data_IF_712185912134
#
_entry.id   IF_712185912134
#
_cell.length_a   1.000
_cell.length_b   1.000
_cell.length_c   1.000
_cell.angle_alpha   90.00
_cell.angle_beta   90.00
_cell.angle_gamma   90.00
#
_symmetry.space_group_name_H-M   'P 1'
#
loop_
_entity.id
_entity.type
_entity.pdbx_description
1 polymer ?
#
# COMPACT_ATOMS: atom_id res chain seq x y z
N UNK A 1 7.83 21.34 -7.91
CA UNK A 1 7.59 21.08 -6.34
C UNK A 1 7.30 19.21 -5.99
N UNK A 2 8.24 19.03 -6.34
CA UNK A 2 8.30 17.47 -6.45
C UNK A 2 9.38 17.37 -5.54
N UNK A 3 10.46 17.97 -4.87
CA UNK A 3 11.76 17.86 -4.52
C UNK A 3 10.80 17.54 -3.08
N UNK A 4 9.58 17.94 -2.31
CA UNK A 4 9.49 18.27 -0.97
C UNK A 4 8.72 16.48 -0.74
N UNK A 5 7.95 16.14 -1.34
CA UNK A 5 7.39 14.79 -1.14
C UNK A 5 7.86 14.04 -0.82
N UNK A 6 8.78 13.17 -1.68
CA UNK A 6 9.95 12.25 -1.75
C UNK A 6 10.75 12.21 -0.13
N UNK A 7 11.13 14.24 -0.03
CA UNK A 7 11.28 13.99 0.92
C UNK A 7 11.28 14.01 2.97
N UNK A 8 9.79 14.51 2.25
CA UNK A 8 9.00 14.22 3.27
C UNK A 8 8.67 12.71 4.04
N UNK A 9 8.46 11.94 2.60
CA UNK A 9 8.31 10.63 2.79
C UNK A 9 9.05 9.89 3.69
N UNK A 10 10.69 9.93 3.04
CA UNK A 10 11.58 9.41 3.38
C UNK A 10 11.96 9.41 4.58
N UNK A 11 12.08 11.02 5.53
CA UNK A 11 11.81 11.52 6.71
C UNK A 11 10.79 10.89 7.55
N UNK A 12 9.74 10.49 7.17
CA UNK A 12 8.68 9.90 7.81
C UNK A 12 8.41 8.60 8.03
N UNK A 13 9.09 7.50 6.79
CA UNK A 13 8.99 6.16 6.46
C UNK A 13 8.72 5.64 7.40
N UNK A 14 10.30 5.41 8.38
CA UNK A 14 10.07 4.83 9.65
C UNK A 14 8.74 4.60 10.70
N UNK A 15 7.91 5.92 10.83
CA UNK A 15 6.96 6.38 11.69
C UNK A 15 5.66 5.88 10.77
N UNK A 16 5.62 6.11 9.68
CA UNK A 16 4.89 5.50 8.99
C UNK A 16 4.61 4.09 8.97
N UNK A 17 5.84 3.36 8.31
CA UNK A 17 5.80 1.93 8.40
C UNK A 17 5.22 1.24 10.26
N UNK A 18 5.90 2.17 11.47
CA UNK A 18 5.53 1.72 12.65
C UNK A 18 3.75 1.76 12.72
N UNK A 19 3.49 2.64 12.29
CA UNK A 19 1.72 3.03 12.27
C UNK A 19 1.22 1.48 11.74
N UNK A 20 1.66 1.64 10.74
CA UNK A 20 1.31 1.00 9.42
C UNK A 20 1.06 -0.81 10.38
N UNK A 21 2.34 -0.80 10.43
CA UNK A 21 2.43 -2.30 10.87
C UNK A 21 1.73 -2.81 12.41
N UNK A 22 1.64 -1.39 13.60
CA UNK A 22 0.78 -1.70 14.40
C UNK A 22 -0.86 -1.80 14.51
N UNK A 23 -0.92 -1.37 13.10
CA UNK A 23 -2.82 -1.25 12.28
C UNK A 23 -2.83 -2.51 11.85
N UNK A 24 -1.80 -3.32 11.01
CA UNK A 24 -1.97 -4.05 10.28
C UNK A 24 -1.82 -5.68 11.10
N UNK A 25 -0.65 -5.73 11.86
CA UNK A 25 -0.50 -6.83 12.35
C UNK A 25 -1.28 -8.08 13.08
N UNK A 26 -2.81 -7.55 13.18
CA UNK A 26 -3.82 -8.25 13.90
C UNK A 26 -4.72 -8.58 12.84
N UNK A 27 -4.24 -7.78 11.62
CA UNK A 27 -5.21 -8.42 10.44
C UNK A 27 -5.41 -9.61 9.97
N UNK A 28 -6.35 -10.62 9.74
CA UNK A 28 -6.62 -12.11 9.73
C UNK A 28 -5.72 -12.19 7.90
N UNK A 29 -5.70 -11.51 7.48
CA UNK A 29 -5.11 -12.04 5.90
C UNK A 29 -3.53 -11.90 6.03
N UNK A 30 -2.87 -11.88 7.04
CA UNK A 30 -1.37 -11.61 7.53
C UNK A 30 -1.31 -13.04 8.44
N UNK A 31 -2.35 -13.15 8.90
CA UNK A 31 -2.04 -14.45 9.84
C UNK A 31 -2.11 -15.90 9.38
N UNK A 32 -1.44 -16.94 9.75
CA UNK A 32 -0.90 -18.19 9.35
C UNK A 32 -0.33 -18.33 8.07
N UNK A 33 0.89 -17.21 7.92
CA UNK A 33 1.75 -17.88 6.77
C UNK A 33 3.18 -18.40 7.40
N UNK A 34 2.99 -18.84 8.14
CA UNK A 34 4.45 -19.94 8.57
C UNK A 34 5.40 -19.07 8.76
N UNK A 35 4.61 -16.94 8.94
CA UNK A 35 5.88 -16.25 9.48
C UNK A 35 5.09 -15.13 10.55
N UNK A 36 5.72 -14.36 11.31
CA UNK A 36 4.74 -13.32 11.98
C UNK A 36 3.82 -12.42 11.32
N UNK A 37 2.58 -12.15 11.46
CA UNK A 37 1.73 -11.27 10.94
C UNK A 37 2.34 -9.68 10.58
N UNK A 38 3.13 -9.54 11.72
CA UNK A 38 3.99 -8.13 12.03
C UNK A 38 5.28 -8.02 11.16
N UNK A 39 5.27 -9.15 11.20
CA UNK A 39 6.67 -9.16 9.51
C UNK A 39 6.32 -8.86 8.28
N UNK A 40 4.86 -9.42 8.06
CA UNK A 40 4.22 -9.56 6.66
C UNK A 40 3.95 -8.44 6.25
N UNK A 41 3.15 -7.53 7.49
CA UNK A 41 2.28 -5.97 7.59
C UNK A 41 3.75 -5.62 7.43
N UNK A 42 5.04 -5.44 8.06
CA UNK A 42 6.40 -4.83 7.63
C UNK A 42 6.72 -4.68 6.75
N UNK A 43 7.13 -5.94 5.81
CA UNK A 43 7.43 -6.40 4.37
C UNK A 43 6.80 -5.23 3.39
N UNK A 44 5.24 -5.29 3.73
CA UNK A 44 3.98 -4.89 2.81
C UNK A 44 4.24 -3.52 3.08
N UNK A 45 4.47 -2.55 4.22
CA UNK A 45 4.41 -1.17 4.08
C UNK A 45 5.76 -0.61 3.91
N UNK A 46 6.76 -1.54 3.83
CA UNK A 46 8.32 -0.71 3.34
C UNK A 46 8.40 -1.33 1.69
N UNK A 47 7.46 -1.73 0.81
CA UNK A 47 6.94 -2.48 -0.76
C UNK A 47 6.48 -1.21 -0.54
N UNK A 48 5.27 -1.05 -0.22
CA UNK A 48 4.40 0.42 -0.53
C UNK A 48 4.67 1.76 -0.32
N UNK A 49 5.68 1.75 0.63
CA UNK A 49 6.64 2.89 0.41
C UNK A 49 7.49 3.30 -0.59
N UNK A 50 8.27 2.10 -0.72
CA UNK A 50 9.36 2.42 -2.00
C UNK A 50 9.21 2.72 -3.34
N UNK A 51 7.60 2.32 -3.52
CA UNK A 51 7.24 2.13 -4.74
C UNK A 51 6.41 3.59 -4.68
N UNK A 52 6.16 4.31 -3.82
CA UNK A 52 5.78 5.79 -3.29
C UNK A 52 6.85 6.76 -3.37
N UNK A 53 8.17 6.28 -3.08
CA UNK A 53 9.23 7.15 -3.06
C UNK A 53 10.00 7.42 -4.02
N UNK A 54 9.23 6.35 -5.08
CA UNK A 54 10.30 6.57 -6.38
C UNK A 54 10.01 7.74 -7.13
N UNK A 55 9.16 8.58 -6.95
CA UNK A 55 8.91 10.15 -7.74
C UNK A 55 8.23 9.97 -9.17
N UNK A 56 8.49 10.56 -9.79
CA UNK A 56 7.38 11.21 -11.21
C UNK A 56 7.27 9.51 -12.10
N UNK A 57 8.46 8.77 -11.94
CA UNK A 57 8.32 7.64 -12.68
C UNK A 57 7.73 6.40 -11.77
N UNK A 58 6.52 6.35 -11.36
CA UNK A 58 6.20 5.02 -10.71
C UNK A 58 5.59 4.13 -11.70
N UNK A 59 6.58 3.82 -12.45
CA UNK A 59 6.36 2.45 -13.14
C UNK A 59 5.00 1.36 -13.27
N UNK A 60 4.47 1.60 -13.75
CA UNK A 60 3.16 1.43 -13.70
C UNK A 60 3.25 -0.63 -13.68
N UNK A 61 4.06 -0.92 -14.43
CA UNK A 61 4.48 -2.19 -14.66
C UNK A 61 4.88 -2.67 -13.00
N UNK A 62 5.54 -2.13 -12.58
CA UNK A 62 6.16 -2.53 -11.57
C UNK A 62 5.06 -1.97 -10.04
N UNK A 63 4.34 -1.24 -10.45
CA UNK A 63 3.15 -1.15 -9.36
C UNK A 63 1.99 -1.77 -9.30
N UNK A 64 1.94 -2.38 -10.73
CA UNK A 64 1.38 -3.36 -11.34
C UNK A 64 1.10 -4.56 -10.51
N UNK A 65 2.65 -5.26 -10.82
CA UNK A 65 3.24 -6.39 -10.20
C UNK A 65 3.05 -6.80 -8.87
N UNK A 66 3.23 -5.47 -8.16
CA UNK A 66 3.52 -5.12 -6.55
C UNK A 66 1.87 -5.55 -6.20
N UNK A 67 0.77 -5.10 -6.74
CA UNK A 67 -0.41 -4.79 -6.75
C UNK A 67 -1.57 -6.03 -6.79
N UNK A 68 -0.75 -6.43 -7.51
CA UNK A 68 -1.36 -7.89 -8.26
C UNK A 68 -0.86 -9.02 -7.12
N UNK A 69 0.14 -8.92 -6.22
CA UNK A 69 0.91 -9.60 -5.96
C UNK A 69 0.07 -9.36 -4.27
N UNK A 70 -0.01 -8.21 -3.82
CA UNK A 70 -0.71 -7.70 -2.66
C UNK A 70 -2.18 -8.36 -2.58
N UNK A 71 -2.91 -8.16 -3.77
CA UNK A 71 -4.67 -8.64 -3.72
C UNK A 71 -4.49 -10.45 -3.50
N UNK A 72 -3.51 -10.89 -4.43
CA UNK A 72 -3.40 -12.89 -3.98
C UNK A 72 -2.93 -12.66 -2.89
N UNK A 73 -2.31 -11.72 -1.95
CA UNK A 73 -1.89 -11.88 -0.66
C UNK A 73 -3.22 -11.97 0.22
N UNK A 74 -3.53 -10.71 0.05
CA UNK A 74 -5.17 -10.64 0.97
C UNK A 74 -6.21 -11.13 0.33
N UNK A 75 -6.69 -11.63 -0.43
CA UNK A 75 -7.66 -12.77 -1.00
C UNK A 75 -7.59 -14.04 -0.63
N UNK A 76 -6.28 -14.82 -0.21
CA UNK A 76 -6.65 -15.98 -0.26
C UNK A 76 -7.32 -16.22 1.27
N UNK A 77 -7.76 -15.23 1.84
CA UNK A 77 -9.12 -15.60 3.15
C UNK A 77 -10.70 -15.20 2.38
N UNK A 78 -10.72 -14.52 1.17
CA UNK A 78 -11.85 -13.91 1.41
C UNK A 78 -11.53 -13.45 -0.31
N UNK A 79 -12.76 -13.86 -1.15
CA UNK A 79 -12.19 -13.30 -2.72
C UNK A 79 -13.30 -11.74 -2.80
N UNK A 80 -13.14 -11.19 -1.24
CA UNK A 80 -13.69 -9.81 -1.56
C UNK A 80 -12.94 -8.78 -1.92
N UNK A 81 -12.56 -8.26 -2.89
CA UNK A 81 -11.52 -6.94 -3.61
C UNK A 81 -11.55 -5.70 -2.06
N UNK A 82 -13.03 -5.81 -1.27
CA UNK A 82 -12.92 -4.99 -0.59
C UNK A 82 -12.47 -4.84 0.59
N UNK A 83 -11.57 -5.42 0.92
CA UNK A 83 -10.39 -6.21 2.10
C UNK A 83 -8.89 -5.71 1.52
N UNK A 84 -8.97 -5.62 0.00
CA UNK A 84 -7.58 -4.56 -0.03
C UNK A 84 -7.92 -3.32 -0.66
N UNK A 85 -9.02 -3.15 -0.81
CA UNK A 85 -9.47 -1.77 -0.64
C UNK A 85 -8.95 -0.70 0.75
N UNK A 86 -10.11 -1.39 1.45
CA UNK A 86 -9.84 -1.00 2.80
C UNK A 86 -8.41 -1.23 3.11
N UNK A 87 -7.61 -2.11 2.57
CA UNK A 87 -6.35 -1.84 3.64
C UNK A 87 -5.55 -0.47 3.01
N UNK A 88 -5.74 -0.42 1.32
CA UNK A 88 -5.38 0.64 0.61
C UNK A 88 -4.96 2.51 1.02
N UNK A 89 -6.90 1.80 1.20
CA UNK A 89 -7.26 3.51 1.86
C UNK A 89 -6.47 3.89 3.24
N UNK A 90 -6.64 2.43 4.41
CA UNK A 90 -6.15 2.75 5.43
C UNK A 90 -4.93 3.12 5.79
N UNK A 91 -4.00 2.71 4.44
CA UNK A 91 -2.66 2.49 4.18
C UNK A 91 -2.22 3.96 4.12
N UNK A 92 -2.90 4.71 2.81
CA UNK A 92 -3.07 6.36 2.27
C UNK A 92 -3.47 7.21 3.76
N UNK A 93 -4.37 6.63 4.30
CA UNK A 93 -4.54 7.78 5.96
C UNK A 93 -3.32 8.39 6.27
N UNK A 94 -2.84 6.68 6.77
CA UNK A 94 -1.36 6.76 7.60
C UNK A 94 -0.58 7.67 6.51
N UNK A 95 -0.11 7.13 5.67
CA UNK A 95 0.72 8.50 5.19
C UNK A 95 0.66 9.86 4.86
N UNK A 96 -1.16 10.02 4.51
CA UNK A 96 -0.92 11.54 4.90
C UNK A 96 -1.03 11.97 6.17
N UNK A 97 -1.44 11.50 7.01
CA UNK A 97 -1.27 11.92 8.58
C UNK A 97 0.28 12.89 8.97
N UNK A 98 1.32 11.82 7.98
CA UNK A 98 2.82 12.03 8.39
C UNK A 98 3.31 12.90 7.88
N UNK A 99 2.26 13.45 6.52
CA UNK A 99 3.32 14.57 5.73
C UNK A 99 2.44 15.76 5.76
N UNK A 100 3.52 16.75 5.89
CA UNK A 100 2.55 18.40 6.14
C UNK A 100 1.83 19.14 5.07
N UNK A 101 2.11 18.44 3.78
CA UNK A 101 0.86 18.92 3.19
C UNK A 101 -0.05 17.40 3.33
N UNK A 102 -1.56 18.13 3.37
CA UNK A 102 -2.47 16.69 2.97
C UNK A 102 -3.01 16.59 1.68
N UNK A 103 -2.89 17.56 1.05
CA UNK A 103 -3.15 17.76 -0.68
C UNK A 103 -1.73 17.14 -1.37
N UNK A 104 -1.30 16.07 -0.97
CA UNK A 104 -0.16 16.06 -1.86
C UNK A 104 -0.55 15.04 -3.15
N UNK A 105 -0.49 15.71 -4.24
CA UNK A 105 -1.12 15.29 -5.43
C UNK A 105 -0.39 14.07 -6.24
N UNK A 106 1.30 13.84 -5.72
CA UNK A 106 1.55 12.85 -5.98
C UNK A 106 0.89 11.74 -5.82
N UNK A 107 0.68 11.59 -3.84
CA UNK A 107 0.34 10.52 -3.25
C UNK A 107 -1.32 9.91 -3.67
N UNK A 108 -2.11 11.15 -4.16
CA UNK A 108 -3.27 10.73 -4.50
C UNK A 108 -3.18 9.65 -5.71
N UNK A 109 -2.17 10.14 -6.30
CA UNK A 109 -1.89 9.66 -8.13
C UNK A 109 -1.74 8.44 -7.94
N UNK A 110 -0.87 8.32 -6.96
CA UNK A 110 -0.03 6.86 -6.43
C UNK A 110 -1.59 5.63 -5.88
N UNK A 111 -2.01 5.78 -5.14
CA UNK A 111 -3.42 4.78 -4.19
C UNK A 111 -4.28 5.22 -5.52
N UNK A 112 -4.49 6.35 -5.86
CA UNK A 112 -5.60 5.64 -7.13
C UNK A 112 -5.58 4.64 -8.03
N UNK A 113 -4.17 4.67 -8.66
CA UNK A 113 -3.48 3.78 -9.43
C UNK A 113 -3.55 2.62 -9.16
N UNK A 114 -3.46 2.44 -8.00
CA UNK A 114 -2.81 1.47 -6.77
C UNK A 114 -4.76 0.26 -6.55
N UNK A 115 -5.53 1.73 -6.42
CA UNK A 115 -6.97 0.85 -6.74
C UNK A 115 -7.11 0.63 -7.85
N UNK A 116 -6.98 1.22 -8.71
CA UNK A 116 -7.42 0.46 -10.35
C UNK A 116 -7.29 -0.58 -10.59
N UNK A 117 -5.70 -0.67 -10.35
CA UNK A 117 -5.11 -1.90 -10.86
C UNK A 117 -5.45 -3.47 -9.98
N UNK A 118 -6.01 -3.09 -9.04
CA UNK A 118 -6.39 -3.99 -8.06
C UNK A 118 -7.82 -4.16 -8.73
N UNK A 119 -8.71 -3.39 -8.58
CA UNK A 119 -9.98 -3.13 -9.28
C UNK A 119 -9.86 -4.17 -11.00
N UNK A 120 -8.98 -3.82 -11.56
CA UNK A 120 -8.41 -4.30 -12.92
C UNK A 120 -8.80 -6.01 -12.66
N UNK A 121 -7.69 -6.13 -11.73
CA UNK A 121 -7.26 -7.91 -11.48
C UNK A 121 -8.57 -8.33 -10.99
N UNK A 122 -8.95 -7.79 -10.21
CA UNK A 122 -10.44 -8.52 -9.28
C UNK A 122 -11.10 -9.24 -10.70
N UNK A 123 -11.68 -7.83 -11.45
CA UNK A 123 -12.46 -8.25 -12.43
C UNK A 123 -11.93 -9.66 -13.63
N UNK A 124 -10.63 -9.35 -13.54
CA UNK A 124 -10.23 -10.34 -14.95
C UNK A 124 -10.56 -12.06 -13.84
N UNK A 125 -10.65 -12.26 -12.70
CA UNK A 125 -10.75 -13.47 -12.21
C UNK A 125 -11.76 -13.62 -11.69
N UNK A 126 -13.30 -12.91 -12.34
CA UNK A 126 -14.50 -12.60 -12.18
C UNK A 126 -14.99 -13.40 -13.57
N UNK A 127 -14.11 -13.08 -14.48
CA UNK A 127 -14.14 -13.95 -16.09
C UNK A 127 -14.04 -15.11 -16.14
#
# INVERSE_FOLDING_TARGET
MMESTSKDLSKNRGRIIREAVNTFKTASYFQGRGQPAEGLAGTVSEGLMDLLEEGESRDYQTVKLYMEWLYNLIRKEGKKIDTTMDFLDTFEQIVTRHLPNKEDADVDVFFEMAREIVQRRHNELLR
#
